data_IF_464183395752
#
_entry.id   IF_464183395752
#
_cell.length_a   1.000
_cell.length_b   1.000
_cell.length_c   1.000
_cell.angle_alpha   90.00
_cell.angle_beta   90.00
_cell.angle_gamma   90.00
#
_symmetry.space_group_name_H-M   'P 1'
#
loop_
_entity.id
_entity.type
_entity.pdbx_description
1 polymer ?
#
# COMPACT_ATOMS: atom_id res chain seq x y z
N UNK A 1 -48.11 4.12 -67.08
CA UNK A 1 -48.50 2.25 -66.66
C UNK A 1 -47.62 1.70 -67.79
N UNK A 2 -46.71 0.78 -67.31
CA UNK A 2 -46.41 -0.37 -68.12
C UNK A 2 -45.06 -1.09 -67.28
N UNK A 3 -44.97 -1.96 -66.44
CA UNK A 3 -44.70 -2.76 -65.63
C UNK A 3 -42.81 -3.08 -66.65
N UNK A 4 -41.68 -3.16 -65.70
CA UNK A 4 -40.37 -3.84 -66.12
C UNK A 4 -40.40 -4.46 -64.80
N UNK A 5 -40.20 -5.56 -65.18
CA UNK A 5 -39.66 -6.69 -63.91
C UNK A 5 -37.96 -6.58 -63.71
N UNK A 6 -37.22 -6.35 -62.52
CA UNK A 6 -36.20 -6.82 -61.96
C UNK A 6 -35.98 -7.65 -61.58
N UNK A 7 -35.26 -8.89 -61.49
CA UNK A 7 -34.82 -10.16 -60.97
C UNK A 7 -33.62 -10.32 -59.90
N UNK A 8 -34.45 -9.77 -58.73
CA UNK A 8 -33.30 -10.24 -57.52
C UNK A 8 -32.49 -11.98 -57.81
N UNK A 9 -30.91 -11.58 -58.03
CA UNK A 9 -30.39 -12.70 -58.12
C UNK A 9 -29.94 -12.63 -57.11
N UNK A 10 -30.29 -13.81 -55.90
CA UNK A 10 -29.86 -14.15 -54.42
C UNK A 10 -28.35 -14.79 -54.52
N UNK A 11 -27.12 -13.73 -53.87
CA UNK A 11 -25.80 -14.60 -53.93
C UNK A 11 -25.65 -15.29 -52.80
N UNK A 12 -25.67 -16.04 -52.50
CA UNK A 12 -25.19 -16.68 -51.43
C UNK A 12 -23.61 -16.17 -50.82
N UNK A 13 -23.63 -16.26 -49.52
CA UNK A 13 -22.12 -15.67 -49.05
C UNK A 13 -22.18 -17.14 -48.42
N UNK A 14 -20.92 -17.90 -48.29
CA UNK A 14 -20.76 -18.48 -47.91
C UNK A 14 -20.26 -18.39 -46.60
N UNK A 15 -20.10 -18.75 -45.41
CA UNK A 15 -20.24 -19.21 -43.92
C UNK A 15 -18.68 -19.59 -43.65
N UNK A 16 -17.79 -19.15 -43.58
CA UNK A 16 -16.42 -19.59 -43.09
C UNK A 16 -16.42 -19.65 -41.84
N UNK A 17 -16.47 -21.09 -41.56
CA UNK A 17 -16.38 -22.04 -40.30
C UNK A 17 -14.69 -21.87 -39.87
N UNK A 18 -14.66 -20.82 -38.90
CA UNK A 18 -13.30 -20.93 -37.84
C UNK A 18 -13.59 -22.11 -36.77
N UNK A 19 -12.12 -23.10 -36.95
CA UNK A 19 -12.00 -23.55 -36.13
C UNK A 19 -11.52 -22.90 -34.39
N UNK A 20 -12.25 -22.78 -34.00
CA UNK A 20 -11.71 -22.67 -32.19
C UNK A 20 -11.29 -23.86 -31.60
N UNK A 21 -9.81 -23.90 -32.20
CA UNK A 21 -9.18 -24.76 -30.61
C UNK A 21 -9.50 -24.24 -29.56
N UNK A 22 -10.25 -24.75 -28.40
CA UNK A 22 -9.98 -24.95 -27.69
C UNK A 22 -8.23 -25.50 -26.75
N UNK A 23 -7.59 -24.45 -26.26
CA UNK A 23 -6.30 -24.56 -25.63
C UNK A 23 -6.80 -24.91 -24.32
N UNK A 24 -7.19 -25.97 -23.72
CA UNK A 24 -7.06 -26.37 -22.31
C UNK A 24 -5.33 -26.06 -21.62
N UNK A 25 -5.82 -24.82 -21.40
CA UNK A 25 -4.53 -24.29 -20.43
C UNK A 25 -4.27 -25.01 -19.11
N UNK A 26 -3.54 -25.61 -18.69
CA UNK A 26 -3.58 -26.76 -17.86
C UNK A 26 -3.17 -25.34 -16.17
N UNK A 27 -4.32 -25.91 -15.33
CA UNK A 27 -4.04 -25.03 -13.77
C UNK A 27 -2.94 -25.85 -13.46
N UNK A 28 -1.86 -24.96 -13.58
CA UNK A 28 -0.98 -25.10 -12.56
C UNK A 28 -1.13 -25.00 -11.03
N UNK A 29 -1.44 -25.87 -10.66
CA UNK A 29 -1.36 -25.94 -9.14
C UNK A 29 0.29 -25.37 -8.21
N UNK A 30 -0.41 -24.23 -7.53
CA UNK A 30 1.00 -24.15 -6.90
C UNK A 30 0.90 -24.76 -4.94
N UNK A 31 1.51 -25.77 -5.35
CA UNK A 31 1.69 -26.50 -3.91
C UNK A 31 1.91 -25.43 -2.86
N UNK A 32 1.33 -25.65 -1.66
CA UNK A 32 1.04 -24.40 -0.60
C UNK A 32 2.23 -25.14 0.14
N UNK A 33 3.73 -25.18 0.22
CA UNK A 33 4.03 -25.46 0.97
C UNK A 33 4.30 -24.93 2.46
N UNK A 34 3.55 -25.12 3.07
CA UNK A 34 3.57 -25.06 4.63
C UNK A 34 4.79 -25.96 5.31
N UNK A 35 5.67 -25.09 5.25
CA UNK A 35 6.96 -25.57 5.82
C UNK A 35 6.40 -25.61 7.54
N UNK A 36 6.04 -26.38 8.20
CA UNK A 36 6.34 -26.89 9.81
C UNK A 36 7.60 -27.10 10.12
N UNK A 37 8.55 -26.29 10.53
CA UNK A 37 9.50 -26.38 11.03
C UNK A 37 9.71 -27.20 12.47
N UNK A 38 9.59 -28.64 12.03
CA UNK A 38 9.71 -29.78 13.55
C UNK A 38 10.98 -29.40 13.91
N UNK A 39 11.01 -28.49 15.40
CA UNK A 39 13.14 -29.21 15.40
C UNK A 39 13.25 -30.25 16.59
N UNK A 40 13.34 -31.91 16.61
CA UNK A 40 13.44 -32.46 17.04
C UNK A 40 15.57 -32.21 17.40
N UNK A 41 15.32 -32.34 18.68
CA UNK A 41 16.60 -32.14 19.63
C UNK A 41 17.23 -33.28 19.83
N UNK A 42 18.56 -32.95 19.22
CA UNK A 42 19.81 -34.69 20.01
C UNK A 42 20.67 -33.59 20.19
N UNK A 43 21.10 -33.82 21.61
CA UNK A 43 22.42 -33.85 22.33
C UNK A 43 23.74 -33.75 21.71
N UNK A 44 24.27 -33.23 21.87
CA UNK A 44 26.00 -33.79 21.38
C UNK A 44 26.97 -32.34 21.85
N UNK A 45 28.16 -32.69 22.50
CA UNK A 45 29.14 -32.37 24.00
C UNK A 45 30.24 -31.43 22.87
N UNK A 46 30.48 -30.55 23.68
CA UNK A 46 31.91 -29.98 24.03
C UNK A 46 32.48 -29.18 22.63
N UNK A 47 32.81 -27.90 22.39
CA UNK A 47 34.24 -27.83 21.91
C UNK A 47 34.32 -26.19 21.48
N UNK A 48 34.60 -25.40 22.42
CA UNK A 48 35.58 -24.46 21.76
C UNK A 48 35.56 -23.78 20.50
N UNK A 49 35.11 -22.21 20.72
CA UNK A 49 35.96 -21.14 20.06
C UNK A 49 35.92 -20.03 18.48
N UNK A 50 35.48 -18.71 18.78
CA UNK A 50 35.58 -18.04 17.52
C UNK A 50 34.83 -17.63 16.62
N UNK A 51 33.99 -16.12 16.91
CA UNK A 51 33.93 -15.23 16.49
C UNK A 51 33.19 -15.22 14.70
N UNK A 52 32.32 -14.85 15.29
CA UNK A 52 31.47 -14.79 13.78
C UNK A 52 29.94 -13.60 13.98
N UNK A 53 30.35 -12.35 13.98
CA UNK A 53 29.28 -11.66 14.49
C UNK A 53 28.50 -11.32 12.93
N UNK A 54 27.22 -11.95 12.79
CA UNK A 54 26.54 -12.00 11.66
C UNK A 54 25.43 -11.08 11.87
N UNK A 55 25.83 -9.36 11.78
CA UNK A 55 25.54 -8.52 11.35
C UNK A 55 24.85 -8.89 10.11
N UNK A 56 23.46 -8.60 10.38
CA UNK A 56 22.80 -8.46 9.09
C UNK A 56 22.93 -7.19 8.44
N UNK A 57 23.31 -7.14 7.08
CA UNK A 57 23.69 -5.47 6.82
C UNK A 57 22.80 -4.82 6.37
N UNK A 58 21.83 -3.92 7.82
CA UNK A 58 20.93 -2.56 7.15
C UNK A 58 21.56 -2.09 6.38
N UNK A 59 20.26 -1.83 5.38
CA UNK A 59 20.77 -0.92 4.37
C UNK A 59 20.30 0.46 4.94
N UNK A 60 21.02 1.13 5.68
CA UNK A 60 20.87 2.63 6.11
C UNK A 60 20.74 3.88 4.69
N UNK A 61 19.73 4.13 4.75
CA UNK A 61 20.26 5.48 3.51
C UNK A 61 20.47 6.49 4.12
N UNK A 62 21.47 7.52 3.72
CA UNK A 62 21.63 8.89 3.93
C UNK A 62 20.49 9.35 4.43
N UNK A 63 20.08 10.23 5.58
CA UNK A 63 18.86 10.72 5.52
C UNK A 63 17.80 9.61 6.85
N UNK A 64 18.60 8.57 7.28
CA UNK A 64 18.18 7.95 8.42
C UNK A 64 18.43 8.15 10.04
N UNK A 65 18.30 9.36 10.10
CA UNK A 65 18.79 9.96 11.82
C UNK A 65 18.28 9.27 12.74
N UNK A 66 19.07 8.29 13.48
CA UNK A 66 18.20 7.60 14.71
C UNK A 66 17.94 8.56 15.51
N UNK A 67 16.49 8.61 14.93
CA UNK A 67 15.78 9.46 16.49
C UNK A 67 15.83 8.40 17.81
N UNK A 68 16.55 8.28 18.50
CA UNK A 68 16.79 8.27 19.93
C UNK A 68 15.52 9.53 20.80
N UNK A 69 15.05 8.83 20.25
CA UNK A 69 13.95 9.54 21.73
C UNK A 69 14.02 8.96 23.11
N UNK A 70 14.72 9.09 23.74
CA UNK A 70 14.80 9.18 24.71
C UNK A 70 13.67 9.95 25.83
N UNK A 71 12.61 9.31 26.12
CA UNK A 71 11.32 9.87 26.67
C UNK A 71 11.60 10.31 28.29
N UNK A 72 12.64 11.02 28.88
CA UNK A 72 12.86 11.69 30.06
C UNK A 72 12.70 12.65 29.82
N UNK A 73 13.04 13.48 29.63
CA UNK A 73 13.31 15.18 29.25
C UNK A 73 12.34 16.11 29.14
N UNK A 74 10.80 15.54 29.15
CA UNK A 74 9.69 16.63 29.69
C UNK A 74 9.57 17.22 30.84
N UNK A 75 10.50 18.05 31.48
CA UNK A 75 10.10 18.99 32.65
C UNK A 75 10.67 20.08 32.26
N UNK A 76 11.46 20.62 31.51
CA UNK A 76 12.00 22.16 31.49
C UNK A 76 11.11 23.21 30.71
N UNK A 77 10.76 24.48 31.58
CA UNK A 77 10.26 25.26 30.74
C UNK A 77 10.32 25.59 29.70
N UNK A 78 9.28 25.87 29.08
CA UNK A 78 9.41 26.51 27.50
C UNK A 78 9.56 28.41 27.22
N UNK A 79 10.24 28.73 27.79
CA UNK A 79 10.60 30.28 27.19
C UNK A 79 11.07 29.99 25.92
N UNK A 80 9.97 29.80 24.62
CA UNK A 80 10.63 30.25 23.38
C UNK A 80 11.40 31.19 23.24
N UNK A 81 12.43 31.11 23.20
CA UNK A 81 13.19 32.92 22.60
C UNK A 81 13.24 33.10 21.07
N UNK A 82 12.89 34.23 20.89
CA UNK A 82 12.64 34.48 19.74
C UNK A 82 12.96 34.43 18.64
N UNK A 83 14.06 33.88 18.57
CA UNK A 83 15.56 33.35 17.97
C UNK A 83 15.28 31.66 17.40
N UNK A 84 14.48 31.10 18.42
CA UNK A 84 13.95 29.33 17.96
C UNK A 84 12.77 29.52 17.28
N UNK A 85 11.99 30.69 16.95
CA UNK A 85 10.57 30.56 16.38
C UNK A 85 10.90 30.91 14.57
N UNK A 86 12.29 30.68 14.12
CA UNK A 86 12.82 30.65 12.95
C UNK A 86 11.19 29.23 12.73
N UNK A 87 10.23 29.40 11.85
CA UNK A 87 9.66 28.24 10.93
C UNK A 87 10.68 27.52 10.30
N UNK A 88 10.64 26.07 10.44
CA UNK A 88 11.62 25.81 10.14
C UNK A 88 10.42 25.54 8.78
N UNK A 89 10.79 25.92 7.52
CA UNK A 89 10.14 25.93 6.23
C UNK A 89 11.31 24.68 5.63
N UNK A 90 10.36 23.70 6.04
CA UNK A 90 10.75 22.25 5.21
C UNK A 90 10.28 22.86 3.77
N UNK A 91 11.56 22.75 3.38
CA UNK A 91 11.11 23.46 1.95
C UNK A 91 11.06 21.61 1.41
N UNK A 92 9.53 21.39 1.03
CA UNK A 92 9.30 20.54 0.61
C UNK A 92 9.84 20.08 -1.17
N UNK A 93 10.94 19.64 -1.15
CA UNK A 93 11.35 19.25 -2.55
C UNK A 93 10.47 18.43 -2.88
N UNK A 94 9.80 18.78 -3.82
CA UNK A 94 9.05 18.33 -4.98
C UNK A 94 10.12 17.65 -6.09
N UNK A 95 9.74 16.62 -6.46
CA UNK A 95 10.61 15.74 -7.82
C UNK A 95 9.39 15.51 -8.41
N UNK A 96 9.56 16.70 -10.28
CA UNK A 96 8.58 16.73 -11.37
C UNK A 96 9.08 15.67 -11.92
N UNK A 97 7.74 15.07 -12.14
CA UNK A 97 7.49 14.14 -13.96
C UNK A 97 7.91 14.68 -15.10
N UNK A 98 8.87 14.01 -15.41
CA UNK A 98 9.32 14.52 -16.73
C UNK A 98 8.32 14.17 -17.73
N UNK A 99 8.46 14.51 -19.37
CA UNK A 99 7.99 14.45 -20.37
C UNK A 99 7.14 12.95 -20.44
N UNK A 100 7.64 11.94 -20.56
CA UNK A 100 7.65 10.90 -20.51
C UNK A 100 6.54 9.95 -19.68
N UNK A 101 7.00 10.33 -18.69
CA UNK A 101 5.99 10.03 -16.72
C UNK A 101 4.42 10.82 -17.41
N UNK A 102 4.85 12.21 -17.63
CA UNK A 102 3.58 12.80 -17.94
C UNK A 102 2.52 12.35 -19.04
N UNK A 103 3.17 11.61 -20.25
CA UNK A 103 2.60 10.48 -21.48
C UNK A 103 1.99 9.54 -20.91
N UNK A 104 2.77 8.68 -19.80
CA UNK A 104 2.26 7.65 -19.34
C UNK A 104 0.55 7.68 -18.07
N UNK A 105 0.66 8.68 -17.69
CA UNK A 105 -0.46 9.24 -16.67
C UNK A 105 -1.64 9.46 -18.00
N UNK A 106 -0.64 10.32 -19.37
CA UNK A 106 -1.90 10.67 -20.24
C UNK A 106 -2.78 9.23 -20.91
N UNK A 107 -1.71 8.29 -21.42
CA UNK A 107 -2.53 6.97 -21.71
C UNK A 107 -3.15 6.19 -20.90
N UNK A 108 -2.76 6.30 -19.44
CA UNK A 108 -3.97 5.79 -18.44
C UNK A 108 -4.81 6.20 -17.95
N UNK A 109 -5.28 7.82 -18.62
CA UNK A 109 -6.19 8.64 -18.56
C UNK A 109 -7.52 7.77 -17.85
N UNK A 110 -8.12 6.93 -18.95
CA UNK A 110 -9.49 5.80 -19.07
C UNK A 110 -9.42 5.46 -17.86
N UNK A 111 -8.04 4.74 -17.85
CA UNK A 111 -7.86 3.96 -15.99
C UNK A 111 -8.30 4.43 -15.31
N UNK A 112 -7.59 5.47 -15.16
CA UNK A 112 -7.62 6.74 -13.37
C UNK A 112 -8.59 6.83 -13.82
N UNK A 113 -10.02 7.26 -14.47
CA UNK A 113 -11.52 7.92 -14.26
C UNK A 113 -12.56 6.64 -13.76
N UNK A 114 -11.96 5.42 -14.73
CA UNK A 114 -12.84 4.11 -13.92
C UNK A 114 -12.32 4.23 -12.41
N UNK A 115 -11.19 3.96 -12.07
CA UNK A 115 -10.51 4.02 -10.78
C UNK A 115 -11.38 4.64 -9.68
N UNK A 116 -11.38 6.24 -10.06
CA UNK A 116 -11.98 7.03 -9.03
C UNK A 116 -13.43 6.94 -9.26
N UNK A 117 -13.66 6.43 -10.40
CA UNK A 117 -15.47 6.16 -10.51
C UNK A 117 -15.51 5.57 -9.27
N UNK A 118 -15.14 4.12 -9.34
CA UNK A 118 -15.25 2.37 -8.78
C UNK A 118 -15.17 2.94 -7.24
N UNK A 119 -14.15 3.39 -6.97
CA UNK A 119 -14.09 3.69 -5.58
C UNK A 119 -14.80 4.19 -4.58
N UNK A 120 -15.29 5.37 -5.45
CA UNK A 120 -16.40 6.58 -5.05
C UNK A 120 -17.60 5.83 -4.23
N UNK A 121 -17.74 4.44 -4.40
CA UNK A 121 -19.28 3.53 -4.27
C UNK A 121 -19.23 2.38 -3.55
N UNK A 122 -17.48 1.77 -2.97
CA UNK A 122 -17.28 0.79 -2.51
C UNK A 122 -16.61 1.45 -1.02
N UNK A 123 -17.24 0.54 0.25
CA UNK A 123 -16.76 1.06 1.23
C UNK A 123 -15.34 -0.09 1.52
N UNK A 124 -15.18 -0.56 0.72
CA UNK A 124 -13.62 -1.20 1.09
C UNK A 124 -13.58 -1.70 -0.32
N UNK A 125 -12.22 -1.40 -0.64
CA UNK A 125 -11.42 -1.89 -2.26
C UNK A 125 -11.74 -3.32 -2.29
N UNK A 126 -12.47 -4.32 -2.81
CA UNK A 126 -12.18 -5.63 -3.90
C UNK A 126 -10.65 -5.38 -4.33
N UNK A 127 -9.56 -5.79 -4.63
CA UNK A 127 -8.60 -6.15 -4.71
C UNK A 127 -8.45 -5.94 -5.88
N UNK A 128 -8.57 -4.64 -6.44
CA UNK A 128 -7.94 -4.21 -7.83
C UNK A 128 -6.92 -4.63 -7.97
N UNK A 129 -6.46 -5.84 -8.79
CA UNK A 129 -5.16 -5.94 -9.30
C UNK A 129 -4.20 -4.38 -10.11
N UNK A 130 -3.79 -3.54 -8.68
CA UNK A 130 -3.16 -2.41 -9.36
C UNK A 130 -1.77 -2.22 -9.83
N UNK A 131 -1.59 -2.09 -11.07
CA UNK A 131 -0.42 -1.78 -11.55
C UNK A 131 -0.05 -0.21 -11.57
N UNK A 132 1.59 0.05 -11.57
CA UNK A 132 2.15 1.16 -11.40
C UNK A 132 1.85 1.73 -12.85
N UNK A 133 0.90 3.25 -12.49
CA UNK A 133 0.91 3.94 -14.20
C UNK A 133 1.74 4.89 -14.20
N UNK A 134 2.38 5.33 -13.43
CA UNK A 134 4.08 5.89 -13.36
C UNK A 134 5.29 5.10 -13.18
N UNK A 135 6.39 4.84 -13.60
CA UNK A 135 7.03 4.48 -13.71
C UNK A 135 8.73 5.06 -13.45
N UNK A 136 9.12 5.07 -12.17
CA UNK A 136 10.26 6.38 -11.86
C UNK A 136 11.63 5.65 -12.46
N UNK A 137 12.27 6.61 -13.06
CA UNK A 137 13.92 6.40 -13.66
C UNK A 137 14.86 6.35 -12.16
N UNK A 138 15.79 5.21 -12.42
CA UNK A 138 16.89 5.17 -11.48
C UNK A 138 17.31 6.30 -10.71
N UNK A 139 17.67 7.51 -11.33
CA UNK A 139 17.94 8.72 -10.64
C UNK A 139 17.02 9.27 -10.10
N UNK A 140 16.08 9.28 -9.90
CA UNK A 140 14.47 9.53 -9.24
C UNK A 140 14.16 9.02 -8.21
N UNK A 141 14.39 7.27 -8.71
CA UNK A 141 14.76 6.52 -6.75
C UNK A 141 15.48 6.79 -6.52
N UNK A 142 16.43 7.34 -6.39
CA UNK A 142 17.84 7.53 -5.58
C UNK A 142 17.28 8.85 -4.95
N UNK A 143 16.96 9.34 -5.22
CA UNK A 143 16.25 11.12 -4.93
C UNK A 143 15.30 10.68 -4.03
N UNK A 144 14.37 10.03 -4.60
CA UNK A 144 13.31 9.48 -3.46
C UNK A 144 13.62 9.08 -2.22
N UNK A 145 15.09 8.36 -2.66
CA UNK A 145 15.12 7.61 -1.21
C UNK A 145 16.08 8.38 -0.13
N UNK A 146 16.89 9.15 -0.84
CA UNK A 146 17.49 10.51 0.00
C UNK A 146 16.44 11.12 0.65
N UNK A 147 15.29 10.84 0.27
CA UNK A 147 14.52 12.23 1.19
C UNK A 147 13.32 11.95 2.08
N UNK A 148 12.87 10.37 1.25
CA UNK A 148 11.32 10.01 2.30
C UNK A 148 12.19 8.47 2.28
N UNK A 149 13.35 8.49 2.25
CA UNK A 149 13.89 7.25 2.87
C UNK A 149 13.33 5.99 4.24
N UNK A 150 12.34 7.08 5.10
CA UNK A 150 12.00 6.85 6.51
C UNK A 150 10.77 6.14 6.11
N UNK A 151 10.01 6.28 5.11
CA UNK A 151 8.70 5.42 4.64
C UNK A 151 8.75 4.17 4.09
N UNK A 152 10.24 4.04 3.77
CA UNK A 152 10.43 2.57 3.04
C UNK A 152 10.73 1.55 4.00
N UNK A 153 10.39 0.12 4.43
CA UNK A 153 10.89 -0.95 4.87
C UNK A 153 10.82 -2.50 4.12
N UNK A 154 11.79 -3.33 4.65
CA UNK A 154 11.43 -4.78 3.92
C UNK A 154 10.11 -5.11 4.82
N UNK A 155 10.09 -6.47 4.15
CA UNK A 155 8.41 -6.88 5.11
C UNK A 155 9.05 -7.49 6.26
N UNK A 156 10.29 -7.91 6.21
CA UNK A 156 10.80 -8.80 7.65
C UNK A 156 11.09 -8.22 8.57
N UNK A 157 11.13 -6.25 8.35
CA UNK A 157 11.23 -5.49 9.33
C UNK A 157 9.84 -4.80 10.31
N UNK A 158 8.91 -5.84 9.35
CA UNK A 158 7.51 -5.42 10.09
C UNK A 158 7.18 -6.09 11.02
N UNK A 159 6.64 -5.00 11.99
CA UNK A 159 6.01 -6.09 13.24
C UNK A 159 4.92 -6.60 13.17
N UNK A 160 5.07 -7.99 13.64
CA UNK A 160 4.08 -9.06 13.89
C UNK A 160 2.95 -8.54 14.59
N UNK A 161 2.14 -8.66 13.55
CA UNK A 161 0.32 -7.84 14.12
C UNK A 161 -0.02 -8.58 14.88
N UNK A 162 0.34 -9.86 15.30
CA UNK A 162 -0.24 -10.86 16.26
C UNK A 162 0.43 -10.09 17.78
N UNK A 163 1.17 -10.02 17.66
CA UNK A 163 2.20 -9.42 18.91
C UNK A 163 2.13 -8.01 19.39
N UNK A 164 1.82 -6.98 19.03
CA UNK A 164 0.92 -5.92 19.57
C UNK A 164 0.05 -6.17 20.88
N UNK A 165 -0.53 -7.69 20.84
CA UNK A 165 -1.06 -7.50 22.14
C UNK A 165 -0.49 -8.91 23.23
N UNK A 166 0.76 -9.41 22.63
CA UNK A 166 1.32 -10.45 23.51
C UNK A 166 2.35 -10.26 24.98
N UNK A 167 2.73 -8.63 25.34
CA UNK A 167 3.30 -8.49 25.57
C UNK A 167 3.06 -7.78 26.76
N UNK A 168 2.57 -8.78 28.21
CA UNK A 168 1.73 -8.28 29.11
C UNK A 168 1.86 -7.02 29.69
N UNK A 169 0.99 -6.33 29.92
CA UNK A 169 1.13 -5.32 30.86
C UNK A 169 0.02 -4.53 30.41
N UNK A 170 -1.44 -4.54 30.84
CA UNK A 170 -2.48 -3.70 30.26
C UNK A 170 -3.39 -4.46 29.86
N UNK A 171 -4.23 -5.22 29.88
CA UNK A 171 -5.45 -5.61 28.96
C UNK A 171 -6.12 -4.64 28.04
N UNK A 172 -5.44 -4.29 27.33
CA UNK A 172 -6.22 -3.55 25.90
C UNK A 172 -7.61 -4.02 25.76
N UNK A 173 -8.91 -3.89 26.04
CA UNK A 173 -10.06 -3.68 25.67
C UNK A 173 -10.21 -3.89 24.02
N UNK A 174 -10.77 -4.64 23.56
CA UNK A 174 -10.27 -4.13 21.98
C UNK A 174 -12.25 -4.37 22.02
N UNK A 175 -12.64 -2.92 21.61
CA UNK A 175 -14.11 -2.80 21.52
C UNK A 175 -14.92 -3.21 19.91
N UNK A 176 -13.65 -3.35 19.15
CA UNK A 176 -14.33 -3.76 18.07
C UNK A 176 -13.06 -4.62 17.37
N UNK A 177 -13.64 -5.75 17.17
CA UNK A 177 -12.66 -7.24 16.77
C UNK A 177 -12.59 -6.45 15.18
N UNK A 178 -11.25 -6.31 14.75
CA UNK A 178 -10.76 -6.32 13.43
C UNK A 178 -9.58 -7.36 13.21
N UNK A 179 -9.71 -7.56 11.88
CA UNK A 179 -8.54 -7.56 11.27
C UNK A 179 -7.18 -6.93 10.95
N UNK A 180 -6.17 -7.13 11.03
CA UNK A 180 -5.14 -6.00 10.47
C UNK A 180 -4.14 -6.71 9.74
N UNK A 181 -3.71 -6.26 8.50
CA UNK A 181 -2.88 -6.63 7.75
C UNK A 181 -2.22 -5.75 7.26
N UNK A 182 -1.11 -5.48 6.82
CA UNK A 182 0.18 -4.75 6.09
C UNK A 182 0.09 -4.98 4.68
N UNK A 183 -0.45 -4.00 4.01
CA UNK A 183 -0.29 -4.04 2.44
C UNK A 183 0.35 -2.93 1.80
N UNK A 184 1.10 -3.45 0.67
CA UNK A 184 1.67 -2.50 -0.11
C UNK A 184 0.77 -1.47 -1.43
N UNK A 185 0.31 -0.89 -0.12
CA UNK A 185 -1.11 -0.45 -1.51
C UNK A 185 0.04 0.47 -2.62
N UNK A 186 -0.36 0.42 -3.67
CA UNK A 186 0.19 0.90 -5.16
C UNK A 186 -0.50 2.14 -5.64
N UNK A 187 -1.97 2.28 -5.42
CA UNK A 187 -3.38 3.50 -5.49
C UNK A 187 -3.98 3.86 -4.66
N UNK A 188 -3.90 4.96 -3.95
CA UNK A 188 -4.57 5.51 -3.21
C UNK A 188 -5.79 6.99 -3.37
N UNK A 189 -6.45 7.16 -2.50
CA UNK A 189 -6.99 8.51 -2.23
C UNK A 189 -6.36 9.42 -1.36
N UNK A 190 -6.14 10.70 -1.58
CA UNK A 190 -5.43 11.58 -0.88
C UNK A 190 -7.11 12.17 0.04
N UNK A 191 -6.82 12.99 1.13
CA UNK A 191 -8.02 13.59 1.91
C UNK A 191 -8.82 14.01 0.51
N UNK A 192 -8.98 14.89 -0.26
CA UNK A 192 -9.25 15.49 -1.34
C UNK A 192 -10.05 14.90 -2.26
N UNK A 193 -9.79 13.58 -2.13
CA UNK A 193 -10.50 12.80 -3.18
C UNK A 193 -9.64 12.38 -4.39
N UNK A 194 -8.64 13.10 -4.72
CA UNK A 194 -7.31 13.19 -5.88
C UNK A 194 -6.72 11.70 -5.43
N UNK A 195 -6.41 10.85 -7.08
CA UNK A 195 -6.05 9.73 -7.10
C UNK A 195 -4.52 9.65 -7.40
N UNK A 196 -3.85 8.74 -6.09
CA UNK A 196 -2.02 8.73 -6.48
C UNK A 196 -1.77 8.23 -6.99
N UNK A 197 -0.37 7.42 -6.68
CA UNK A 197 -0.18 6.29 -6.56
C UNK A 197 1.18 6.15 -5.68
N UNK A 198 1.04 5.44 -4.21
CA UNK A 198 1.88 4.94 -3.58
C UNK A 198 3.43 4.23 -4.35
N UNK A 199 4.16 5.26 -3.87
CA UNK A 199 5.62 4.50 -4.73
C UNK A 199 5.97 3.57 -3.87
N UNK A 200 6.51 2.47 -4.75
CA UNK A 200 6.67 1.04 -3.91
C UNK A 200 7.73 0.71 -5.00
N UNK A 201 9.26 0.27 -4.52
CA UNK A 201 10.49 0.09 -5.08
C UNK A 201 10.34 -1.67 -5.10
N UNK A 202 10.01 -2.60 -5.79
CA UNK A 202 9.63 -3.86 -5.79
C UNK A 202 10.89 -4.62 -6.53
N UNK A 203 11.87 -3.42 -7.06
CA UNK A 203 13.19 -4.32 -7.47
C UNK A 203 14.06 -4.41 -6.28
N UNK A 204 14.24 -3.53 -4.76
CA UNK A 204 14.67 -3.59 -3.74
C UNK A 204 14.25 -4.43 -3.02
N UNK A 205 12.84 -4.53 -2.78
CA UNK A 205 12.24 -4.95 -1.76
C UNK A 205 11.80 -3.67 -0.84
N UNK A 206 11.91 -2.66 -0.90
CA UNK A 206 11.44 -1.67 -0.36
C UNK A 206 10.21 -1.21 -0.64
N UNK A 207 9.25 -1.37 0.15
CA UNK A 207 8.01 -0.55 0.28
C UNK A 207 7.27 0.14 1.27
N UNK A 208 6.67 0.99 0.60
CA UNK A 208 5.79 2.04 1.99
C UNK A 208 4.37 0.90 2.48
N UNK A 209 4.81 0.61 3.52
CA UNK A 209 3.36 -0.64 4.40
C UNK A 209 2.56 0.30 4.69
N UNK A 210 1.19 -0.06 4.54
CA UNK A 210 0.29 0.51 5.11
C UNK A 210 -0.53 -0.46 5.92
N UNK A 211 -0.60 -0.32 7.01
CA UNK A 211 -1.73 -1.17 7.93
C UNK A 211 -3.19 -1.02 7.17
N UNK A 212 -3.44 -2.06 7.15
CA UNK A 212 -5.21 -1.33 6.53
C UNK A 212 -5.89 -2.44 7.80
N UNK A 213 -7.08 -2.06 8.09
CA UNK A 213 -8.14 -2.65 9.40
C UNK A 213 -9.49 -3.17 8.69
N UNK A 214 -9.90 -3.97 9.55
CA UNK A 214 -11.23 -4.41 8.78
C UNK A 214 -12.16 -5.15 9.50
N UNK A 215 -13.16 -4.42 10.14
CA UNK A 215 -14.33 -4.93 11.12
C UNK A 215 -14.48 -6.41 10.96
N UNK A 216 -14.05 -7.38 11.71
CA UNK A 216 -14.76 -8.61 11.66
C UNK A 216 -16.31 -9.06 11.95
N UNK A 217 -16.53 -8.01 12.92
CA UNK A 217 -17.86 -7.78 13.72
C UNK A 217 -18.82 -6.78 13.39
N UNK A 218 -20.07 -6.67 13.55
CA UNK A 218 -20.73 -4.98 12.77
C UNK A 218 -21.39 -4.87 14.28
N UNK A 219 -20.92 -5.33 15.46
CA UNK A 219 -21.33 -5.38 16.83
C UNK A 219 -19.67 -5.22 17.61
N UNK A 220 -20.20 -4.10 18.63
CA UNK A 220 -18.84 -4.10 19.90
C UNK A 220 -19.09 -5.51 20.79
N UNK A 221 -17.80 -6.04 21.22
CA UNK A 221 -17.92 -7.11 21.93
C UNK A 221 -18.16 -7.13 23.30
N UNK A 222 -18.24 -6.03 24.23
CA UNK A 222 -18.60 -5.85 25.78
C UNK A 222 -19.76 -4.56 26.27
N UNK A 223 -20.09 -3.80 24.88
CA UNK A 223 -20.76 -2.75 25.01
C UNK A 223 -22.46 -2.79 24.42
N UNK A 224 -23.27 -3.01 25.30
CA UNK A 224 -24.93 -2.26 24.59
C UNK A 224 -24.98 -1.12 24.05
N UNK A 225 -25.51 -1.23 22.63
CA UNK A 225 -25.44 -0.26 21.87
C UNK A 225 -24.26 0.72 20.96
N UNK A 226 -23.77 -0.20 21.08
CA UNK A 226 -22.47 -0.19 20.19
C UNK A 226 -22.16 -1.05 19.04
N UNK A 227 -22.08 -0.43 17.75
CA UNK A 227 -21.83 -1.11 16.44
C UNK A 227 -20.46 -0.60 16.15
N UNK A 228 -19.91 -1.53 15.53
CA UNK A 228 -18.31 -1.53 14.88
C UNK A 228 -18.71 -1.47 13.29
N UNK A 229 -18.10 -0.02 12.61
CA UNK A 229 -18.01 0.24 11.21
C UNK A 229 -16.39 0.37 10.71
N UNK A 230 -16.24 -0.07 9.28
CA UNK A 230 -15.65 0.66 8.21
C UNK A 230 -15.17 2.13 8.24
N UNK A 231 -14.06 2.66 8.88
CA UNK A 231 -13.90 3.76 8.34
C UNK A 231 -12.72 4.22 7.54
N UNK A 232 -12.49 5.52 7.18
CA UNK A 232 -11.29 5.76 6.86
C UNK A 232 -10.28 6.80 7.50
N UNK A 233 -9.71 6.60 8.04
CA UNK A 233 -7.93 7.18 8.44
C UNK A 233 -7.28 7.84 7.35
N UNK A 234 -6.78 9.20 7.79
CA UNK A 234 -5.19 9.36 7.10
C UNK A 234 -3.57 8.90 7.09
N UNK A 235 -3.04 8.23 6.80
CA UNK A 235 -2.13 8.32 6.73
C UNK A 235 -0.71 9.17 5.67
N UNK A 236 0.37 9.25 6.86
CA UNK A 236 1.30 9.90 5.48
C UNK A 236 2.27 8.83 4.30
N UNK A 237 2.16 9.05 2.95
CA UNK A 237 2.70 8.30 2.07
C UNK A 237 3.18 9.63 1.55
N UNK A 238 4.98 8.58 0.69
CA UNK A 238 5.41 9.43 -0.05
C UNK A 238 4.83 8.88 -1.58
N UNK A 239 4.00 9.77 -2.55
CA UNK A 239 3.08 9.11 -4.08
C UNK A 239 3.91 10.45 -4.66
N UNK A 240 2.73 10.24 -6.17
CA UNK A 240 2.74 10.45 -7.10
C UNK A 240 1.78 11.39 -7.65
N UNK A 241 2.01 12.83 -7.20
CA UNK A 241 0.59 13.12 -7.97
C UNK A 241 0.48 13.06 -9.26
N UNK A 242 -0.62 12.58 -10.36
CA UNK A 242 -0.92 12.64 -11.66
C UNK A 242 -1.58 14.06 -11.69
N UNK A 243 -1.88 14.92 -11.14
CA UNK A 243 -2.97 16.06 -11.29
C UNK A 243 -1.54 17.22 -11.46
N UNK A 244 -0.87 17.31 -10.19
CA UNK A 244 0.23 17.90 -10.32
C UNK A 244 1.79 17.73 -11.14
N UNK A 245 1.71 16.47 -11.30
CA UNK A 245 2.54 15.80 -12.02
C UNK A 245 3.59 15.74 -11.46
N UNK A 246 3.63 15.73 -9.85
CA UNK A 246 4.90 15.48 -9.00
C UNK A 246 5.24 14.57 -7.79
N UNK A 247 6.18 14.34 -7.10
CA UNK A 247 6.32 13.71 -6.10
C UNK A 247 6.14 14.79 -4.86
N UNK A 248 5.42 14.05 -4.04
CA UNK A 248 5.37 14.79 -2.73
C UNK A 248 4.75 13.57 -1.49
N UNK A 249 5.27 14.24 -0.36
CA UNK A 249 4.10 13.69 1.10
C UNK A 249 3.20 13.99 0.76
N UNK A 250 2.02 13.28 0.57
CA UNK A 250 0.61 13.47 0.67
C UNK A 250 -0.04 12.38 2.06
N UNK A 251 -1.34 12.80 2.46
CA UNK A 251 -2.00 12.01 3.07
C UNK A 251 -3.28 11.45 2.76
N UNK A 252 -2.69 10.26 2.65
CA UNK A 252 -4.22 8.89 1.91
C UNK A 252 -4.79 8.46 2.80
N UNK A 253 -5.96 8.13 2.37
CA UNK A 253 -7.51 7.73 3.02
C UNK A 253 -6.64 6.17 3.26
N UNK A 254 -6.67 5.78 4.59
CA UNK A 254 -6.82 4.12 4.52
C UNK A 254 -7.51 3.51 5.19
N UNK A 255 -8.44 2.43 5.04
CA UNK A 255 -9.57 1.48 5.95
C UNK A 255 -8.64 1.63 7.74
N UNK A 256 -10.10 1.61 8.35
CA UNK A 256 -9.86 1.58 9.61
C UNK A 256 -11.03 1.15 10.19
N UNK A 257 -10.98 -0.03 11.12
CA UNK A 257 -12.19 -0.31 12.36
C UNK A 257 -12.60 0.42 13.16
N UNK A 258 -13.70 1.09 13.44
CA UNK A 258 -14.07 1.79 14.65
C UNK A 258 -15.09 1.72 15.42
N UNK A 259 -15.19 1.64 16.46
CA UNK A 259 -16.30 1.55 17.28
C UNK A 259 -17.47 3.08 16.91
N UNK A 260 -18.76 2.47 16.99
CA UNK A 260 -19.95 3.95 17.28
C UNK A 260 -21.01 3.76 17.92
N UNK A 261 -21.23 4.56 18.77
CA UNK A 261 -22.97 4.42 19.30
C UNK A 261 -24.01 4.29 18.56
N UNK A 262 -25.02 2.91 18.83
CA UNK A 262 -26.30 2.64 17.77
C UNK A 262 -27.29 4.00 18.76
N UNK A 263 -27.32 5.05 18.44
CA UNK A 263 -28.70 5.76 18.97
C UNK A 263 -30.20 4.92 18.45
#
# INVERSE_FOLDING_TARGET
>A
MTSHHFTVSLLLHTLVLFPFHLATGGYANYDKHSSTITYSGTHGQHGSSSRGSGGSTMVRYPGQLLRNYSDDDILHRNVCTLQDCIPYIHMQVTIELNLQQKLQVHRKRRFIRRWRAAYKYRSAPTRIRHTSIVTLTPAQKTQILSQFGNYFSQAEELPLVSQIGTRQKRTSIIVCPREEQWDALVLGLTNDDELVQVIQFADTGDRQWILDERCTQNQCSFVSDCGCSAHTRLVRAAVISFDESVVAEKYIKVYCCVAKLLG
#
